data_IF_001555144662
#
_entry.id   IF_001555144662
#
_cell.length_a   1.000
_cell.length_b   1.000
_cell.length_c   1.000
_cell.angle_alpha   90.00
_cell.angle_beta   90.00
_cell.angle_gamma   90.00
#
_symmetry.space_group_name_H-M   'P 1'
#
loop_
_entity.id
_entity.type
_entity.pdbx_description
1 polymer ?
#
# COMPACT_ATOMS: atom_id res chain seq x y z
N UNK A 1 -15.03 0.18 -9.31
CA UNK A 1 -13.72 -0.43 -8.34
C UNK A 1 -14.68 -1.72 -7.31
N UNK A 2 -14.75 -3.10 -6.69
CA UNK A 2 -15.51 -3.72 -6.03
C UNK A 2 -15.14 -3.20 -4.87
N UNK A 3 -13.99 -3.02 -4.59
CA UNK A 3 -13.50 -2.71 -3.02
C UNK A 3 -14.71 -1.79 -2.14
N UNK A 4 -14.48 -0.54 -2.47
CA UNK A 4 -15.83 0.20 -2.21
C UNK A 4 -16.95 0.02 -1.80
N UNK A 5 -17.67 -1.35 -2.72
CA UNK A 5 -18.82 -1.68 -2.65
C UNK A 5 -18.78 -2.54 -1.49
N UNK A 6 -17.82 -3.55 -1.43
CA UNK A 6 -17.75 -4.47 -0.36
C UNK A 6 -17.51 -3.18 1.28
N UNK A 7 -16.97 -2.90 0.95
CA UNK A 7 -16.63 -2.05 2.68
C UNK A 7 -18.06 -1.14 2.67
N UNK A 8 -18.62 -0.39 1.95
CA UNK A 8 -20.02 0.17 2.09
C UNK A 8 -21.04 -0.87 2.70
N UNK A 9 -20.99 -2.04 2.14
CA UNK A 9 -22.09 -2.85 2.04
C UNK A 9 -21.86 -3.82 3.55
N UNK A 10 -20.95 -3.59 4.45
CA UNK A 10 -20.76 -4.29 4.88
C UNK A 10 -21.01 -4.18 6.41
N UNK A 11 -21.65 -5.46 7.25
CA UNK A 11 -22.17 -4.58 8.48
C UNK A 11 -21.05 -4.57 9.77
N UNK A 12 -20.05 -4.76 9.57
CA UNK A 12 -18.98 -4.90 10.57
C UNK A 12 -18.49 -3.06 10.53
N UNK A 13 -18.58 -2.64 9.49
CA UNK A 13 -17.42 -1.40 8.72
C UNK A 13 -18.60 -0.61 9.27
N UNK A 14 -18.32 0.38 10.35
CA UNK A 14 -19.04 1.59 10.69
C UNK A 14 -18.69 3.34 9.99
N UNK A 15 -17.51 3.14 9.38
CA UNK A 15 -17.53 3.85 8.45
C UNK A 15 -15.85 4.44 8.13
N UNK A 16 -15.57 4.66 6.59
CA UNK A 16 -14.59 4.85 5.64
C UNK A 16 -14.47 5.99 5.24
N UNK A 17 -13.24 6.49 5.13
CA UNK A 17 -12.84 7.90 3.96
C UNK A 17 -11.71 7.28 3.30
N UNK A 18 -12.12 7.99 1.99
CA UNK A 18 -10.52 7.55 0.53
C UNK A 18 -9.75 9.50 0.61
N UNK A 19 -8.12 8.50 0.64
CA UNK A 19 -7.43 9.54 0.25
C UNK A 19 -7.11 10.52 1.00
N UNK A 20 -7.96 11.08 2.27
CA UNK A 20 -8.09 12.29 2.69
C UNK A 20 -6.49 12.10 4.09
N UNK A 21 -6.45 10.90 4.34
CA UNK A 21 -5.09 10.74 5.53
C UNK A 21 -3.79 10.84 5.07
N UNK A 22 -2.83 12.22 5.24
CA UNK A 22 -1.15 12.40 4.81
C UNK A 22 -0.58 11.50 5.94
N UNK A 23 0.26 10.77 5.21
CA UNK A 23 1.19 10.39 5.86
C UNK A 23 2.67 10.69 5.22
N UNK A 24 3.65 11.11 6.07
CA UNK A 24 4.87 11.85 5.58
C UNK A 24 5.90 10.94 5.66
N UNK A 25 7.07 10.74 4.62
CA UNK A 25 7.51 9.76 4.54
C UNK A 25 8.94 10.31 3.79
N UNK A 26 10.07 9.85 4.03
CA UNK A 26 11.63 10.13 3.62
C UNK A 26 11.96 9.18 2.69
N UNK A 27 11.96 9.94 1.54
CA UNK A 27 12.15 9.02 0.02
C UNK A 27 13.89 8.47 0.06
N UNK A 28 13.65 7.54 -0.24
CA UNK A 28 15.07 7.11 -0.15
C UNK A 28 15.61 7.16 -1.29
N UNK A 29 15.41 7.73 -2.52
CA UNK A 29 15.88 7.94 -4.21
C UNK A 29 16.66 9.49 -4.08
N UNK A 30 15.86 10.63 -3.57
CA UNK A 30 16.39 11.90 -3.55
C UNK A 30 16.60 12.36 -2.26
N UNK A 31 16.41 11.72 -1.29
CA UNK A 31 16.79 11.97 0.00
C UNK A 31 15.44 13.25 0.62
N UNK A 32 14.65 13.47 0.37
CA UNK A 32 13.63 14.22 0.86
C UNK A 32 12.17 13.49 1.54
N UNK A 33 11.60 14.71 2.09
CA UNK A 33 10.25 14.50 2.90
C UNK A 33 9.36 14.79 1.61
N UNK A 34 8.43 13.36 1.63
CA UNK A 34 7.28 13.52 0.41
C UNK A 34 5.90 13.24 1.78
N UNK A 35 4.60 13.12 0.49
CA UNK A 35 3.40 13.07 1.30
C UNK A 35 3.03 11.80 0.77
N UNK A 36 2.57 10.84 1.08
CA UNK A 36 1.60 9.83 0.99
C UNK A 36 0.67 9.81 1.36
N UNK A 37 -0.20 9.66 0.54
CA UNK A 37 -1.43 8.93 0.46
C UNK A 37 -2.22 7.92 0.30
N UNK A 38 -3.10 7.21 1.34
CA UNK A 38 -3.50 5.67 1.63
C UNK A 38 -4.56 5.75 0.89
N UNK A 39 -5.09 4.67 0.40
CA UNK A 39 -6.34 4.95 -0.50
C UNK A 39 -7.24 4.74 0.53
N UNK A 40 -7.61 3.95 1.33
CA UNK A 40 -8.43 3.73 2.56
C UNK A 40 -7.77 4.30 4.23
N UNK A 41 -9.22 4.86 4.62
CA UNK A 41 -8.93 5.08 6.02
C UNK A 41 -10.48 4.01 6.80
N UNK A 42 -10.64 3.33 7.32
CA UNK A 42 -12.01 2.28 7.47
C UNK A 42 -11.87 2.21 9.61
N UNK A 43 -13.14 2.24 9.62
CA UNK A 43 -13.78 1.99 11.07
C UNK A 43 -14.44 0.38 11.21
N UNK A 44 -13.64 -0.76 11.79
CA UNK A 44 -14.13 -1.65 11.75
C UNK A 44 -14.69 -2.48 13.15
N UNK A 45 -15.92 -2.90 13.07
CA UNK A 45 -16.09 -3.40 14.87
C UNK A 45 -15.37 -4.82 14.54
N UNK A 46 -14.66 -4.98 15.52
CA UNK A 46 -14.25 -6.54 16.03
C UNK A 46 -14.79 -7.39 16.96
N UNK A 47 -15.80 -6.63 18.16
CA UNK A 47 -16.82 -7.24 18.70
C UNK A 47 -17.90 -6.26 18.98
N UNK A 48 -18.68 -6.54 19.92
CA UNK A 48 -19.68 -5.32 20.14
C UNK A 48 -19.39 -4.29 20.79
N UNK A 49 -19.09 -3.97 21.71
CA UNK A 49 -17.67 -3.51 21.97
C UNK A 49 -16.27 -2.79 21.71
N UNK A 50 -15.80 -3.37 20.73
CA UNK A 50 -14.41 -3.05 20.08
C UNK A 50 -14.37 -3.01 19.09
N UNK A 51 -13.60 -2.13 18.57
CA UNK A 51 -12.90 -1.29 16.93
C UNK A 51 -12.09 -1.44 16.52
N UNK A 52 -11.46 -1.50 15.80
CA UNK A 52 -10.32 -1.59 14.92
C UNK A 52 -9.93 -0.43 14.02
N UNK A 53 -8.99 0.69 13.62
CA UNK A 53 -9.01 1.68 12.76
C UNK A 53 -7.85 0.57 11.63
N UNK A 54 -8.15 0.70 10.30
CA UNK A 54 -7.16 0.07 9.20
C UNK A 54 -7.16 1.04 8.50
N UNK A 55 -5.80 1.98 7.93
CA UNK A 55 -5.52 2.25 7.17
C UNK A 55 -4.78 1.36 5.93
N UNK A 56 -5.78 1.19 4.73
CA UNK A 56 -5.52 0.49 3.25
C UNK A 56 -4.78 1.03 2.22
N UNK A 57 -3.97 0.42 1.44
CA UNK A 57 -3.34 0.53 0.11
C UNK A 57 -3.66 -0.48 -0.59
N UNK A 58 -4.63 -0.21 -2.08
CA UNK A 58 -5.00 -1.41 -2.99
C UNK A 58 -4.16 -1.28 -3.64
N UNK A 59 -3.51 -2.55 -3.83
CA UNK A 59 -2.41 -2.24 -5.16
C UNK A 59 -2.29 -4.27 -6.08
N UNK A 60 -2.65 -4.40 -7.32
CA UNK A 60 -2.60 -5.79 -7.49
C UNK A 60 -1.26 -6.34 -6.92
N UNK A 61 -1.52 -7.55 -6.68
CA UNK A 61 -0.46 -8.43 -5.88
C UNK A 61 1.06 -8.45 -6.51
N UNK A 62 1.04 -8.35 -8.14
CA UNK A 62 2.63 -7.92 -8.65
C UNK A 62 2.76 -6.99 -8.60
N UNK A 63 2.40 -5.92 -7.71
CA UNK A 63 3.00 -4.63 -7.66
C UNK A 63 3.50 -4.27 -6.22
N UNK A 64 3.64 -5.68 -5.20
CA UNK A 64 3.66 -5.97 -3.70
C UNK A 64 5.06 -5.98 -3.75
N UNK A 65 5.49 -6.75 -4.72
CA UNK A 65 6.54 -7.57 -4.83
C UNK A 65 8.32 -6.99 -5.35
N UNK A 66 9.14 -7.34 -4.99
CA UNK A 66 10.52 -6.47 -5.56
C UNK A 66 10.62 -7.30 -7.33
N UNK A 67 11.24 -6.17 -7.97
CA UNK A 67 11.66 -6.20 -9.55
C UNK A 67 12.16 -7.67 -9.76
N UNK A 68 11.59 -8.50 -10.24
CA UNK A 68 12.49 -9.88 -11.28
C UNK A 68 14.18 -9.87 -11.47
N UNK A 69 14.92 -9.73 -10.58
CA UNK A 69 16.00 -10.16 -10.80
C UNK A 69 16.96 -10.66 -11.80
N UNK A 70 15.89 -11.97 -12.51
CA UNK A 70 16.65 -12.15 -13.39
C UNK A 70 16.39 -11.15 -15.10
N UNK A 71 15.17 -10.59 -14.90
CA UNK A 71 15.38 -9.32 -15.94
C UNK A 71 16.23 -8.34 -15.70
N UNK A 72 17.42 -8.45 -15.06
CA UNK A 72 18.46 -7.16 -14.57
C UNK A 72 18.87 -6.51 -15.91
N UNK A 73 19.37 -7.70 -16.62
CA UNK A 73 20.53 -7.61 -18.17
C UNK A 73 19.68 -8.10 -19.11
N UNK A 74 18.26 -7.87 -19.05
CA UNK A 74 17.29 -8.15 -19.90
C UNK A 74 17.62 -7.06 -21.31
N UNK A 75 18.49 -7.16 -22.12
CA UNK A 75 18.74 -5.97 -23.59
C UNK A 75 19.93 -6.91 -23.89
N UNK A 76 20.13 -6.44 -25.08
CA UNK A 76 20.68 -7.13 -26.36
C UNK A 76 22.17 -7.10 -25.97
N UNK A 77 22.83 -6.18 -25.39
CA UNK A 77 23.82 -5.92 -25.00
C UNK A 77 24.51 -6.57 -23.53
N UNK A 78 23.68 -7.19 -23.04
CA UNK A 78 23.63 -7.09 -21.60
C UNK A 78 24.11 -6.28 -20.03
N UNK A 79 23.94 -5.49 -20.77
CA UNK A 79 23.79 -4.14 -19.76
C UNK A 79 22.60 -4.21 -18.79
N UNK A 80 22.72 -3.38 -17.19
CA UNK A 80 21.82 -3.50 -16.84
C UNK A 80 20.62 -2.34 -17.64
N UNK A 81 19.22 -3.30 -17.38
CA UNK A 81 18.21 -2.52 -18.42
C UNK A 81 18.10 -1.16 -17.08
N UNK A 82 17.38 -0.41 -18.07
CA UNK A 82 16.88 0.82 -17.59
C UNK A 82 15.65 0.51 -17.14
N UNK A 83 14.79 0.01 -18.00
CA UNK A 83 13.42 -0.72 -16.97
C UNK A 83 13.52 -1.64 -15.67
N UNK A 84 14.26 -2.24 -15.30
CA UNK A 84 14.47 -2.96 -13.95
C UNK A 84 15.06 -1.60 -13.11
N UNK A 85 15.85 -1.23 -13.24
CA UNK A 85 15.98 0.15 -12.77
C UNK A 85 14.98 1.20 -12.11
N UNK A 86 13.98 1.18 -13.37
CA UNK A 86 13.42 2.07 -12.49
C UNK A 86 12.16 1.11 -11.88
N UNK A 87 11.90 0.45 -12.31
CA UNK A 87 11.06 -1.02 -11.19
C UNK A 87 11.82 -0.69 -9.69
N UNK A 88 13.11 -0.92 -9.42
CA UNK A 88 14.28 -1.13 -8.36
C UNK A 88 13.86 0.17 -7.32
N UNK A 89 13.74 1.66 -8.17
CA UNK A 89 13.30 2.75 -7.62
C UNK A 89 12.27 3.00 -6.86
N UNK A 90 11.38 2.79 -8.12
CA UNK A 90 9.49 2.71 -7.69
C UNK A 90 9.33 1.56 -7.03
N UNK A 91 9.76 0.41 -6.74
CA UNK A 91 9.62 -0.36 -5.38
C UNK A 91 10.40 0.01 -3.91
N UNK A 92 11.18 0.38 -4.45
CA UNK A 92 12.27 1.00 -3.11
C UNK A 92 11.42 2.55 -2.64
N UNK A 93 11.24 3.41 -3.34
CA UNK A 93 9.56 4.63 -3.02
C UNK A 93 8.29 3.81 -2.63
N UNK A 94 7.87 2.84 -3.02
CA UNK A 94 6.25 2.21 -2.28
C UNK A 94 6.90 2.00 -0.96
N UNK A 95 8.06 1.14 -0.54
CA UNK A 95 8.88 0.33 0.21
C UNK A 95 8.73 1.79 1.26
N UNK A 96 9.24 2.75 1.28
CA UNK A 96 9.29 3.89 2.27
C UNK A 96 8.30 4.07 2.59
N UNK A 97 7.05 4.14 1.91
CA UNK A 97 5.50 4.96 1.88
C UNK A 97 4.93 3.98 2.85
N UNK A 98 5.05 2.50 2.50
CA UNK A 98 4.86 1.45 3.52
C UNK A 98 5.32 1.17 4.82
N UNK A 99 6.38 1.58 4.90
CA UNK A 99 6.67 1.63 6.39
C UNK A 99 6.31 3.02 6.94
N UNK A 100 6.57 3.80 6.39
CA UNK A 100 5.77 5.28 7.25
C UNK A 100 4.44 5.07 7.44
N UNK A 101 3.78 4.33 6.76
CA UNK A 101 2.57 4.09 7.12
C UNK A 101 2.33 3.41 8.25
N UNK A 102 3.19 2.30 8.05
CA UNK A 102 3.27 1.41 9.41
C UNK A 102 3.49 2.04 10.85
N UNK A 103 4.21 2.99 10.68
CA UNK A 103 4.95 3.47 11.99
C UNK A 103 4.04 4.34 12.37
N UNK A 104 3.21 4.88 11.13
CA UNK A 104 1.97 5.71 11.47
C UNK A 104 0.91 5.55 11.97
N UNK A 105 0.49 3.83 11.87
CA UNK A 105 -0.57 3.26 12.07
C UNK A 105 -0.09 2.69 13.48
N UNK A 106 0.79 2.32 14.09
CA UNK A 106 1.76 1.96 15.11
C UNK A 106 1.43 2.73 16.25
N UNK A 107 1.93 4.23 16.55
CA UNK A 107 2.06 5.40 17.43
C UNK A 107 -0.19 5.61 17.91
N UNK A 108 -0.66 5.39 16.74
CA UNK A 108 -2.08 5.60 17.12
C UNK A 108 -3.14 4.31 17.32
N UNK A 109 -2.48 2.91 17.42
CA UNK A 109 -3.28 1.76 17.98
C UNK A 109 -3.61 1.29 16.63
N UNK A 110 -3.80 2.01 15.00
CA UNK A 110 -3.99 1.46 13.96
C UNK A 110 -3.02 0.52 13.33
N UNK A 111 -3.71 -0.44 12.36
CA UNK A 111 -3.84 -1.04 11.61
C UNK A 111 -3.06 -1.06 9.99
N UNK A 112 -2.29 -0.75 9.37
CA UNK A 112 -1.93 -0.57 8.02
C UNK A 112 -1.98 -2.04 7.41
N UNK A 113 -2.62 -2.05 6.39
CA UNK A 113 -2.91 -3.26 5.71
C UNK A 113 -2.77 -2.63 3.83
N UNK A 114 -1.89 -3.75 3.10
CA UNK A 114 -1.91 -3.76 1.79
C UNK A 114 -3.48 -4.76 1.38
N UNK A 115 -3.96 -4.46 0.81
CA UNK A 115 -5.11 -5.27 -0.05
C UNK A 115 -5.10 -5.28 -1.75
N UNK A 116 -5.17 -6.42 -2.04
CA UNK A 116 -4.83 -6.99 -3.59
C UNK A 116 -6.49 -7.54 -4.09
N UNK A 117 -6.35 -7.85 -4.90
CA UNK A 117 -7.06 -8.76 -5.68
C UNK A 117 -7.22 -10.19 -4.97
N UNK A 118 -6.84 -10.70 -4.42
CA UNK A 118 -7.03 -11.83 -3.51
C UNK A 118 -7.73 -11.83 -2.49
N UNK A 119 -7.76 -10.57 -1.81
CA UNK A 119 -8.83 -10.19 -0.50
C UNK A 119 -10.37 -9.84 -1.19
N UNK A 120 -10.66 -9.70 -3.05
CA UNK A 120 -11.73 -8.98 -2.78
C UNK A 120 -12.25 -10.67 -3.81
N UNK A 121 -11.65 -11.16 -3.52
CA UNK A 121 -11.87 -13.01 -4.07
C UNK A 121 -12.19 -12.96 -6.33
N UNK A 122 -11.53 -11.61 -6.26
CA UNK A 122 -11.26 -11.82 -8.03
C UNK A 122 -10.13 -12.24 -8.51
N UNK A 123 -10.68 -13.36 -9.48
CA UNK A 123 -9.78 -14.20 -10.00
C UNK A 123 -9.21 -13.59 -11.18
#
# INVERSE_FOLDING_TARGET
>A
MKFFRVIDEHPDVVWWQSEEVVVPYYSPIDGKWHRYYPDVVMKKKTSEEKFEILMIEIKPDSQTRPPDIRKKNATPSGRISRRYLNEVKTYGINEAKWEAAKKYCSERGWHFRIMTEKFLGIK
#
